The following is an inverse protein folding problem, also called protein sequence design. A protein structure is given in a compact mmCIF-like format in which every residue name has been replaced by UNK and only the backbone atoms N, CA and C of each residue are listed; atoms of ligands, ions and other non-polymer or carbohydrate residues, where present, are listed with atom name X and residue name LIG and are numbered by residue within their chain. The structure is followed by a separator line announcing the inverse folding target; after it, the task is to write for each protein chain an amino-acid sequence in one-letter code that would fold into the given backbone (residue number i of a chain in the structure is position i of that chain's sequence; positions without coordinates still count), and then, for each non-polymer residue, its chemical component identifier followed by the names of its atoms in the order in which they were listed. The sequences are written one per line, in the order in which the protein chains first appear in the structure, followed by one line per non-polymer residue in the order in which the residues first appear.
data_IF_242922740156
#
_entry.id   IF_242922740156
#
_cell.length_a   1.000
_cell.length_b   1.000
_cell.length_c   1.000
_cell.angle_alpha   90.00
_cell.angle_beta   90.00
_cell.angle_gamma   90.00
#
_symmetry.space_group_name_H-M   'P 1'
#
loop_
_entity.id
_entity.type
_entity.pdbx_description
1 polymer ?
#
# COMPACT_ATOMS: atom_id res chain seq x y z
N UNK A 1 -26.01 25.44 -4.63
CA UNK A 1 -24.62 23.88 -4.36
C UNK A 1 -24.08 24.67 -3.38
N UNK A 2 -24.75 24.94 -2.19
CA UNK A 2 -24.40 25.52 -1.00
C UNK A 2 -24.73 24.64 0.17
N UNK A 3 -25.51 23.82 0.16
CA UNK A 3 -26.27 23.31 1.45
C UNK A 3 -24.93 22.34 1.47
N UNK A 4 -24.75 21.40 0.76
CA UNK A 4 -23.48 20.08 1.04
C UNK A 4 -22.07 21.10 1.87
N UNK A 5 -22.45 21.95 2.07
CA UNK A 5 -20.60 22.50 3.03
C UNK A 5 -21.60 23.27 4.33
N UNK A 6 -23.21 23.57 4.49
CA UNK A 6 -23.22 23.46 6.33
C UNK A 6 -23.43 22.25 7.04
N UNK A 7 -22.16 21.98 7.65
CA UNK A 7 -22.42 21.25 8.77
C UNK A 7 -23.26 21.26 9.80
N UNK A 8 -23.66 22.23 9.87
CA UNK A 8 -25.03 22.94 11.35
C UNK A 8 -26.06 22.12 11.30
N UNK A 9 -26.38 21.69 10.08
CA UNK A 9 -27.78 21.24 9.64
C UNK A 9 -27.44 19.42 9.19
N UNK A 10 -26.49 18.97 9.29
CA UNK A 10 -26.35 17.70 9.00
C UNK A 10 -26.38 16.65 10.29
N UNK A 11 -26.86 15.83 10.27
CA UNK A 11 -27.55 14.85 11.67
C UNK A 11 -26.73 13.78 10.78
N UNK A 12 -26.53 12.81 11.97
CA UNK A 12 -25.42 12.29 11.49
C UNK A 12 -26.07 10.71 12.47
N UNK A 13 -27.23 9.86 12.21
CA UNK A 13 -27.75 9.18 12.14
C UNK A 13 -28.22 9.88 14.10
N UNK A 14 -28.46 9.17 14.99
CA UNK A 14 -28.43 9.76 16.69
C UNK A 14 -28.20 10.56 17.36
N UNK A 15 -26.46 11.13 16.41
CA UNK A 15 -25.93 12.39 17.04
C UNK A 15 -26.78 13.68 16.24
N UNK A 16 -26.67 15.02 17.19
CA UNK A 16 -26.56 16.23 16.99
C UNK A 16 -26.00 17.21 15.84
N UNK A 17 -26.40 18.19 15.62
CA UNK A 17 -25.29 19.01 14.55
C UNK A 17 -23.67 19.08 15.58
N UNK A 18 -23.33 18.90 14.34
CA UNK A 18 -21.57 19.34 14.65
C UNK A 18 -21.53 20.89 15.57
N UNK A 19 -20.85 20.40 16.96
CA UNK A 19 -20.59 21.71 17.44
C UNK A 19 -19.63 22.20 17.53
N UNK A 20 -18.24 21.71 16.70
CA UNK A 20 -17.12 22.19 16.57
C UNK A 20 -16.92 23.09 15.44
N UNK A 21 -18.00 23.44 14.58
CA UNK A 21 -18.45 24.18 13.59
C UNK A 21 -17.42 23.98 11.93
N UNK A 22 -16.76 22.63 11.95
CA UNK A 22 -15.81 22.11 11.21
C UNK A 22 -14.79 21.91 11.48
N UNK A 23 -14.20 22.46 13.16
CA UNK A 23 -13.16 21.95 13.55
C UNK A 23 -13.17 20.83 13.96
N UNK A 24 -12.60 19.79 13.01
CA UNK A 24 -12.48 18.41 13.58
C UNK A 24 -11.13 17.68 13.86
N UNK A 25 -10.26 19.05 14.26
CA UNK A 25 -8.67 18.18 14.97
C UNK A 25 -9.79 18.19 16.78
N UNK A 26 -9.70 16.64 17.05
CA UNK A 26 -10.87 16.11 18.45
C UNK A 26 -12.11 16.02 18.39
N UNK A 27 -12.83 15.81 16.92
CA UNK A 27 -13.68 15.41 17.29
C UNK A 27 -14.21 13.90 17.88
N UNK A 28 -14.84 13.37 18.45
CA UNK A 28 -14.47 12.01 19.13
C UNK A 28 -14.97 11.22 18.47
N UNK A 29 -16.43 12.16 17.73
CA UNK A 29 -16.71 10.75 16.73
C UNK A 29 -15.89 10.39 15.66
N UNK A 30 -15.18 11.44 14.90
CA UNK A 30 -13.86 11.25 13.90
C UNK A 30 -12.87 10.77 14.75
N UNK A 31 -12.58 10.83 15.93
CA UNK A 31 -11.49 10.28 16.58
C UNK A 31 -12.42 8.08 16.77
N UNK A 32 -13.44 8.19 17.31
CA UNK A 32 -13.72 6.71 17.30
C UNK A 32 -14.27 6.09 15.88
N UNK A 33 -13.97 6.90 14.86
CA UNK A 33 -14.32 6.59 13.36
C UNK A 33 -13.00 6.10 13.06
N UNK A 34 -12.06 6.81 13.18
CA UNK A 34 -10.54 6.90 13.17
C UNK A 34 -9.99 5.21 13.64
N UNK A 35 -10.18 5.61 14.85
CA UNK A 35 -9.83 4.28 15.87
C UNK A 35 -10.24 3.20 15.10
N UNK A 36 -11.25 2.78 14.20
CA UNK A 36 -11.69 1.56 13.24
C UNK A 36 -11.25 1.80 12.11
N UNK A 37 -10.87 0.63 12.07
CA UNK A 37 -9.80 0.16 10.76
C UNK A 37 -10.23 -0.84 9.71
N UNK A 38 -10.88 -1.28 8.71
CA UNK A 38 -11.30 -1.86 7.44
C UNK A 38 -9.85 -2.43 7.09
N UNK A 39 -9.34 -3.42 7.42
CA UNK A 39 -8.11 -4.02 6.93
C UNK A 39 -8.91 -4.99 5.33
N UNK A 40 -8.35 -4.51 4.56
CA UNK A 40 -7.87 -5.48 3.12
C UNK A 40 -7.55 -6.48 3.10
N UNK A 41 -8.03 -7.73 3.02
CA UNK A 41 -7.80 -8.92 3.04
C UNK A 41 -6.45 -9.92 2.32
N UNK A 42 -6.44 -8.97 1.53
CA UNK A 42 -5.50 -9.51 0.15
C UNK A 42 -4.13 -8.38 0.16
N UNK A 43 -3.01 -9.10 0.19
CA UNK A 43 -1.77 -8.41 -0.01
C UNK A 43 -1.16 -8.15 -1.38
N UNK A 44 -1.80 -7.12 -2.03
CA UNK A 44 -2.41 -6.84 -3.20
C UNK A 44 -1.94 -5.22 -3.55
N UNK A 45 -0.92 -5.08 -4.85
CA UNK A 45 -1.34 -3.12 -4.66
C UNK A 45 -1.99 -2.53 -5.26
N UNK A 46 -3.27 -3.30 -5.92
CA UNK A 46 -4.18 -2.74 -5.87
C UNK A 46 -5.51 -4.11 -5.95
N UNK A 47 -6.67 -3.27 -5.12
CA UNK A 47 -7.90 -4.47 -5.01
C UNK A 47 -8.50 -3.60 -5.69
N UNK A 48 -9.97 -4.61 -6.46
CA UNK A 48 -11.01 -4.34 -7.10
C UNK A 48 -12.10 -4.52 -6.23
N UNK A 49 -13.04 -3.31 -6.07
CA UNK A 49 -14.18 -3.16 -5.02
C UNK A 49 -15.29 -2.95 -6.24
N UNK A 50 -16.07 -4.48 -6.01
CA UNK A 50 -17.14 -4.34 -7.03
C UNK A 50 -18.45 -4.06 -6.24
N UNK A 51 -19.23 -3.49 -6.57
CA UNK A 51 -20.59 -2.70 -5.94
C UNK A 51 -21.66 -3.16 -6.58
N UNK A 52 -22.23 -3.94 -5.64
CA UNK A 52 -23.16 -4.85 -5.89
C UNK A 52 -24.67 -4.84 -5.20
N UNK A 53 -25.75 -3.65 -6.43
CA UNK A 53 -26.90 -3.16 -5.68
C UNK A 53 -27.87 -4.19 -5.02
N UNK A 54 -28.60 -3.54 -3.92
CA UNK A 54 -29.49 -5.06 -3.24
C UNK A 54 -30.54 -5.00 -3.59
N UNK A 55 -31.64 -4.94 -3.72
CA UNK A 55 -33.12 -4.93 -4.07
C UNK A 55 -33.77 -5.58 -2.78
N UNK A 56 -35.04 -4.63 -2.60
CA UNK A 56 -35.88 -5.37 -1.47
C UNK A 56 -36.54 -6.39 -2.73
N UNK A 57 -37.44 -7.48 -1.36
CA UNK A 57 -38.45 -8.36 -1.90
C UNK A 57 -39.54 -7.83 -2.97
N UNK A 58 -39.61 -7.10 -2.68
CA UNK A 58 -40.97 -6.32 -3.21
C UNK A 58 -40.80 -4.85 -4.22
N UNK A 59 -39.51 -4.37 -4.56
CA UNK A 59 -39.05 -4.06 -5.43
C UNK A 59 -38.95 -3.60 -6.72
N UNK A 60 -40.22 -3.64 -7.45
CA UNK A 60 -40.26 -4.07 -8.76
C UNK A 60 -39.96 -2.37 -9.53
N UNK A 61 -39.98 -1.46 -8.95
CA UNK A 61 -39.86 -0.43 -9.60
C UNK A 61 -39.22 0.67 -9.04
N UNK A 62 -39.13 0.12 -7.49
CA UNK A 62 -37.18 1.46 -7.01
C UNK A 62 -36.55 1.14 -6.94
N UNK A 63 -35.79 2.34 -7.09
CA UNK A 63 -34.36 1.80 -6.55
C UNK A 63 -33.52 1.17 -5.66
N UNK A 64 -32.32 0.76 -6.38
CA UNK A 64 -32.08 -0.33 -4.52
C UNK A 64 -32.06 0.31 -3.62
N UNK A 65 -32.33 -0.21 -2.25
CA UNK A 65 -32.06 -0.80 -0.99
C UNK A 65 -31.23 -0.18 -0.16
N UNK A 66 -30.12 -0.68 -1.10
CA UNK A 66 -28.70 -0.93 -0.39
C UNK A 66 -27.54 -1.24 -1.56
N UNK A 67 -26.66 -1.09 -1.11
CA UNK A 67 -25.03 -1.64 -2.06
C UNK A 67 -24.40 -2.93 -1.11
N UNK A 68 -23.91 -3.90 -1.07
CA UNK A 68 -23.31 -4.70 -0.93
C UNK A 68 -21.25 -4.60 -1.75
N UNK A 69 -20.07 -4.13 -0.95
CA UNK A 69 -18.91 -4.00 -1.65
C UNK A 69 -18.27 -5.31 -1.86
N UNK A 70 -17.66 -6.03 -2.84
CA UNK A 70 -16.73 -6.90 -2.93
C UNK A 70 -15.50 -6.52 -3.03
N UNK A 71 -14.43 -7.13 -2.26
CA UNK A 71 -12.80 -6.64 -2.32
C UNK A 71 -12.70 -8.14 -3.21
N UNK A 72 -12.17 -8.12 -4.53
CA UNK A 72 -11.89 -9.06 -5.80
C UNK A 72 -9.81 -8.57 -5.72
N UNK A 73 -9.47 -9.66 -5.88
CA UNK A 73 -7.67 -9.44 -6.26
C UNK A 73 -7.85 -9.25 -7.79
N UNK A 74 -8.90 -9.08 -8.24
CA UNK A 74 -9.07 -8.42 -10.01
C UNK A 74 -10.11 -8.52 -10.73
N UNK A 75 -10.50 -8.26 -11.80
CA UNK A 75 -11.72 -8.67 -12.85
C UNK A 75 -12.21 -10.07 -12.96
N UNK A 76 -10.96 -11.21 -12.92
CA UNK A 76 -11.04 -12.71 -13.22
C UNK A 76 -11.74 -13.28 -11.98
N UNK A 77 -11.32 -12.60 -10.68
CA UNK A 77 -11.85 -13.27 -9.33
C UNK A 77 -13.44 -13.88 -9.08
N UNK A 78 -13.19 -15.08 -9.75
CA UNK A 78 -15.12 -15.26 -9.64
C UNK A 78 -15.57 -15.77 -8.27
N UNK A 79 -14.72 -16.21 -7.60
CA UNK A 79 -15.08 -16.52 -6.11
C UNK A 79 -15.18 -15.20 -5.11
N UNK A 80 -15.53 -13.79 -5.35
CA UNK A 80 -15.36 -12.97 -4.82
C UNK A 80 -16.71 -12.72 -3.76
N UNK A 81 -17.44 -13.57 -4.08
CA UNK A 81 -19.25 -13.54 -3.48
C UNK A 81 -19.04 -14.26 -2.27
N UNK A 82 -18.11 -15.31 -1.99
CA UNK A 82 -17.78 -16.40 -1.31
C UNK A 82 -16.97 -15.41 -0.09
N UNK A 83 -16.96 -14.41 -0.11
CA UNK A 83 -15.86 -13.59 0.90
C UNK A 83 -17.31 -12.63 2.20
N UNK A 84 -16.75 -12.17 2.97
CA UNK A 84 -17.53 -11.39 3.73
C UNK A 84 -17.63 -9.75 3.07
N UNK A 85 -19.10 -9.76 2.25
CA UNK A 85 -19.22 -7.96 1.94
C UNK A 85 -19.00 -6.86 2.53
N UNK A 86 -18.48 -5.83 2.02
CA UNK A 86 -18.29 -4.68 3.00
C UNK A 86 -19.57 -3.86 3.01
N UNK A 87 -19.99 -3.17 3.99
CA UNK A 87 -20.92 -2.02 3.85
C UNK A 87 -19.80 -0.68 3.00
N UNK A 88 -20.69 0.64 3.14
CA UNK A 88 -19.50 1.69 2.76
C UNK A 88 -19.08 2.30 3.72
N UNK A 89 -19.51 1.90 4.70
CA UNK A 89 -18.87 2.35 6.19
C UNK A 89 -17.32 1.31 6.42
N UNK A 90 -17.29 0.07 5.61
CA UNK A 90 -16.46 -0.41 5.75
C UNK A 90 -15.21 0.32 5.15
N UNK A 91 -15.82 0.51 3.52
CA UNK A 91 -14.95 0.76 2.76
C UNK A 91 -14.21 2.54 3.03
N UNK A 92 -14.99 3.20 3.74
CA UNK A 92 -14.51 4.40 4.16
C UNK A 92 -13.79 4.06 5.36
N UNK A 93 -14.00 3.50 6.42
CA UNK A 93 -12.74 2.98 6.68
C UNK A 93 -11.22 2.11 6.53
N UNK A 94 -11.04 2.06 5.45
CA UNK A 94 -9.67 1.50 4.61
C UNK A 94 -8.66 2.49 4.81
N UNK A 95 -7.73 2.17 5.63
CA UNK A 95 -6.41 2.93 5.98
C UNK A 95 -4.95 2.39 4.71
N UNK A 96 -4.59 3.37 4.50
CA UNK A 96 -3.69 2.97 3.53
C UNK A 96 -3.65 2.66 1.82
N UNK A 97 -4.90 3.37 2.00
CA UNK A 97 -5.41 3.28 -0.05
C UNK A 97 -6.14 4.27 -0.19
N UNK A 98 -5.69 4.19 -1.47
CA UNK A 98 -6.51 5.45 -2.08
C UNK A 98 -7.65 4.75 -3.23
N UNK A 99 -8.21 5.91 -3.53
CA UNK A 99 -9.58 5.56 -4.58
C UNK A 99 -8.68 5.78 -5.65
N UNK A 100 -8.83 4.61 -6.47
CA UNK A 100 -8.57 4.64 -7.90
C UNK A 100 -9.46 4.77 -8.92
N UNK A 101 -8.85 4.58 -10.25
CA UNK A 101 -10.12 4.48 -11.29
C UNK A 101 -11.38 4.10 -10.90
N UNK A 102 -12.39 4.17 -11.48
CA UNK A 102 -13.94 3.51 -11.57
C UNK A 102 -13.54 2.53 -12.54
N UNK A 103 -14.31 1.14 -12.08
CA UNK A 103 -14.21 -0.17 -13.23
C UNK A 103 -15.32 -0.38 -13.68
N UNK A 104 -16.22 -0.96 -14.74
CA UNK A 104 -16.94 -1.63 -15.24
C UNK A 104 -17.03 -2.89 -16.03
N UNK A 105 -17.52 -3.87 -15.73
CA UNK A 105 -17.66 -5.32 -16.47
C UNK A 105 -18.97 -6.21 -16.21
N UNK A 106 -19.13 -6.86 -17.06
CA UNK A 106 -20.59 -8.03 -16.48
C UNK A 106 -20.88 -7.96 -15.28
N UNK A 107 -20.17 -8.01 -14.38
CA UNK A 107 -20.82 -7.83 -12.70
C UNK A 107 -21.29 -6.63 -12.60
N UNK A 108 -20.80 -5.69 -13.40
CA UNK A 108 -21.65 -4.39 -12.66
C UNK A 108 -20.36 -2.98 -12.94
N UNK A 109 -21.00 -1.85 -11.66
CA UNK A 109 -19.71 -1.08 -11.07
C UNK A 109 -18.77 -1.60 -9.53
N UNK A 110 -17.74 -1.03 -10.38
CA UNK A 110 -16.55 -1.18 -9.19
C UNK A 110 -15.76 0.16 -9.23
N UNK A 111 -14.71 0.43 -8.42
CA UNK A 111 -13.44 1.24 -8.58
C UNK A 111 -12.43 0.03 -7.65
N UNK A 112 -11.23 0.85 -8.09
CA UNK A 112 -10.01 -0.03 -7.83
C UNK A 112 -9.67 0.84 -6.23
N UNK A 113 -8.75 0.26 -5.57
CA UNK A 113 -8.10 0.84 -4.46
C UNK A 113 -6.88 0.71 -4.06
N UNK A 114 -6.14 1.41 -4.32
CA UNK A 114 -4.85 1.63 -4.81
C UNK A 114 -3.72 1.72 -3.13
N UNK A 115 -2.84 0.42 -3.20
CA UNK A 115 -2.55 0.82 -1.81
C UNK A 115 -1.00 1.72 -1.56
N UNK A 116 -1.37 2.71 -0.83
CA UNK A 116 -0.49 3.68 0.05
C UNK A 116 0.75 3.26 0.58
N UNK A 117 1.37 3.71 0.66
CA UNK A 117 2.59 3.26 1.11
C UNK A 117 2.87 4.07 2.94
N UNK A 118 1.57 4.99 3.89
CA UNK A 118 1.51 4.94 4.60
C UNK A 118 1.25 4.01 5.44
N UNK A 119 1.11 3.10 5.36
CA UNK A 119 0.57 2.11 5.91
C UNK A 119 1.38 0.58 5.75
N UNK A 120 1.82 -0.25 6.71
CA UNK A 120 2.24 -1.51 6.09
C UNK A 120 1.65 -2.74 5.83
N UNK A 121 1.91 -3.61 4.81
CA UNK A 121 1.74 -4.74 4.29
C UNK A 121 1.07 -5.33 5.38
N UNK A 122 -0.05 -6.00 5.23
CA UNK A 122 -0.88 -6.87 6.35
C UNK A 122 -0.08 -8.25 5.93
N UNK A 123 0.26 -8.59 7.48
CA UNK A 123 1.00 -10.02 7.86
C UNK A 123 2.54 -9.68 7.86
N UNK A 124 2.97 -8.61 7.30
CA UNK A 124 4.14 -7.99 7.33
C UNK A 124 4.65 -7.17 8.42
N UNK A 125 5.64 -8.41 9.61
CA UNK A 125 6.17 -7.53 10.46
C UNK A 125 7.74 -6.85 10.24
N UNK A 126 8.00 -5.77 10.26
CA UNK A 126 9.00 -4.88 10.48
C UNK A 126 9.88 -4.81 11.86
N UNK A 127 11.19 -5.65 11.60
CA UNK A 127 11.98 -5.13 13.23
C UNK A 127 13.26 -4.18 12.25
N UNK A 128 13.82 -3.48 13.11
CA UNK A 128 14.88 -2.34 13.14
C UNK A 128 16.21 -2.81 14.22
N UNK A 129 17.12 -3.28 13.59
CA UNK A 129 18.63 -2.58 14.43
C UNK A 129 19.35 -2.04 13.95
N UNK A 130 19.37 -0.63 14.89
CA UNK A 130 20.49 0.24 14.37
C UNK A 130 21.88 -0.25 15.32
N UNK A 131 22.63 0.18 14.29
CA UNK A 131 24.04 0.03 14.95
C UNK A 131 25.16 1.33 14.69
N UNK A 132 26.32 1.25 15.38
CA UNK A 132 26.99 2.88 14.70
C UNK A 132 27.31 3.12 13.69
N UNK A 133 27.69 2.26 12.93
CA UNK A 133 28.26 2.01 11.10
C UNK A 133 27.07 1.94 10.46
N UNK A 134 26.11 0.95 11.16
CA UNK A 134 24.60 0.51 9.87
C UNK A 134 23.29 0.61 10.66
N UNK A 135 22.34 0.61 10.06
CA UNK A 135 20.99 -0.25 10.15
C UNK A 135 20.71 -0.96 9.39
N UNK A 136 19.63 -1.83 9.79
CA UNK A 136 19.09 -3.02 9.49
C UNK A 136 17.64 -3.09 9.86
N UNK A 137 16.90 -3.25 8.66
CA UNK A 137 15.45 -3.47 8.63
C UNK A 137 15.04 -4.81 8.22
N UNK A 138 15.01 -5.85 8.69
CA UNK A 138 13.95 -7.25 8.81
C UNK A 138 12.86 -7.22 8.21
N UNK A 139 12.03 -7.66 7.13
CA UNK A 139 11.00 -7.71 7.12
C UNK A 139 10.63 -9.13 7.18
N UNK A 140 9.72 -9.62 7.95
CA UNK A 140 9.01 -11.06 8.42
C UNK A 140 7.43 -11.35 7.86
N UNK A 141 7.69 -12.46 7.09
CA UNK A 141 6.02 -12.88 6.99
C UNK A 141 5.92 -14.41 7.23
N UNK A 142 5.01 -14.64 8.08
CA UNK A 142 4.68 -16.08 8.53
C UNK A 142 5.70 -16.53 9.27
N UNK A 143 6.69 -15.60 10.38
CA UNK A 143 7.82 -16.18 10.64
C UNK A 143 8.93 -16.02 10.24
N UNK A 144 8.92 -16.03 8.72
CA UNK A 144 10.27 -16.42 7.62
C UNK A 144 10.58 -14.75 7.70
N UNK A 145 11.87 -14.83 7.72
CA UNK A 145 12.59 -13.10 7.22
C UNK A 145 12.61 -13.42 5.82
N UNK A 146 11.43 -12.35 4.89
CA UNK A 146 11.68 -12.52 3.64
C UNK A 146 12.49 -11.42 3.07
N UNK A 147 13.24 -10.22 3.35
CA UNK A 147 13.36 -9.28 3.40
C UNK A 147 14.50 -9.15 4.19
N UNK A 148 15.76 -7.97 3.89
CA UNK A 148 16.45 -7.48 4.60
C UNK A 148 17.20 -5.89 3.97
N UNK A 149 16.37 -4.82 4.26
CA UNK A 149 17.39 -3.69 3.63
C UNK A 149 18.44 -2.90 4.87
N UNK A 150 19.36 -3.01 4.35
CA UNK A 150 20.50 -2.31 5.22
C UNK A 150 21.28 -1.19 4.49
N UNK A 151 21.16 -0.18 5.48
CA UNK A 151 21.30 1.11 5.05
C UNK A 151 23.20 1.17 5.74
N UNK A 152 23.90 2.20 5.29
CA UNK A 152 24.89 2.52 5.56
C UNK A 152 24.90 3.88 6.54
N UNK A 153 25.68 3.64 7.81
CA UNK A 153 25.51 4.53 8.89
C UNK A 153 24.13 4.48 9.52
N UNK A 154 23.35 6.04 10.05
CA UNK A 154 22.09 5.93 10.89
C UNK A 154 21.55 5.83 9.62
N UNK A 155 20.40 5.49 9.59
CA UNK A 155 19.23 5.84 8.54
C UNK A 155 18.13 6.78 8.44
N UNK A 156 18.04 7.23 7.29
CA UNK A 156 17.41 8.69 7.13
C UNK A 156 16.31 8.67 6.42
N UNK A 157 15.30 7.29 6.34
CA UNK A 157 14.85 6.88 5.44
C UNK A 157 12.77 7.03 6.62
N UNK A 158 12.14 7.27 5.67
CA UNK A 158 10.74 7.59 6.63
C UNK A 158 10.58 5.90 6.91
N UNK A 159 9.57 6.18 7.21
CA UNK A 159 8.31 4.94 7.31
C UNK A 159 7.42 4.62 5.96
N UNK A 160 7.33 5.19 5.21
CA UNK A 160 7.01 5.07 3.79
C UNK A 160 7.63 4.11 3.31
N UNK A 161 9.23 4.18 2.73
CA UNK A 161 10.03 3.37 2.69
C UNK A 161 10.01 1.89 2.87
N UNK A 162 9.79 1.36 4.27
CA UNK A 162 9.87 0.41 4.61
C UNK A 162 8.23 0.03 4.77
N UNK A 163 7.08 0.67 4.25
CA UNK A 163 5.91 0.29 4.34
C UNK A 163 5.90 -0.40 2.90
N UNK A 164 6.30 0.89 2.09
CA UNK A 164 6.72 0.20 0.22
C UNK A 164 7.51 -0.74 0.19
N UNK A 165 8.33 -1.28 0.87
CA UNK A 165 9.21 -2.58 0.56
C UNK A 165 8.49 -3.93 0.87
N UNK A 166 7.64 -3.38 2.18
CA UNK A 166 6.99 -4.40 2.59
C UNK A 166 5.57 -4.57 2.32
N UNK A 167 4.84 -4.08 1.12
CA UNK A 167 4.10 -4.28 0.26
C UNK A 167 4.52 -5.51 -1.03
N UNK A 168 5.98 -5.33 -1.58
CA UNK A 168 6.68 -6.12 -2.36
C UNK A 168 7.06 -7.49 -1.33
N UNK A 169 6.71 -7.57 -0.22
CA UNK A 169 6.95 -8.42 0.37
C UNK A 169 5.82 -10.06 0.08
N UNK A 170 6.29 -11.15 -0.80
CA UNK A 170 5.32 -12.32 -0.73
C UNK A 170 4.54 -13.11 0.27
N UNK A 171 3.26 -13.23 -0.06
CA UNK A 171 1.86 -13.56 1.20
C UNK A 171 2.97 -14.87 1.85
N UNK A 172 2.60 -15.19 2.84
CA UNK A 172 2.53 -16.73 3.76
C UNK A 172 3.18 -17.85 2.66
N UNK A 173 2.70 -17.84 1.99
CA UNK A 173 2.54 -19.21 0.96
C UNK A 173 4.07 -19.09 0.22
N UNK A 174 4.61 -18.14 -0.30
CA UNK A 174 5.77 -17.68 -1.02
C UNK A 174 7.02 -17.41 0.10
N UNK A 175 6.89 -17.44 1.65
CA UNK A 175 7.99 -16.89 2.43
C UNK A 175 8.35 -18.20 3.19
N UNK A 176 8.14 -18.83 2.77
CA UNK A 176 8.46 -20.41 4.02
C UNK A 176 9.27 -21.38 2.43
N UNK A 177 9.54 -20.85 1.40
CA UNK A 177 10.15 -21.60 0.43
C UNK A 177 11.76 -21.30 0.17
N UNK A 178 12.64 -22.17 0.14
CA UNK A 178 14.17 -21.68 0.50
C UNK A 178 14.63 -21.11 -1.25
N UNK A 179 14.06 -21.72 -2.19
CA UNK A 179 14.43 -21.28 -3.50
C UNK A 179 13.32 -20.01 -4.43
N UNK A 180 14.42 -19.38 -5.06
CA UNK A 180 13.90 -18.05 -5.84
C UNK A 180 13.53 -19.15 -7.09
N UNK A 181 12.16 -18.94 -7.78
CA UNK A 181 12.03 -19.09 -8.87
C UNK A 181 12.79 -17.94 -9.92
N UNK A 182 13.20 -17.37 -9.56
CA UNK A 182 13.59 -16.05 -10.69
C UNK A 182 15.10 -16.73 -11.02
N UNK A 183 15.14 -16.58 -12.68
CA UNK A 183 16.44 -16.94 -13.16
C UNK A 183 17.86 -15.64 -13.42
N UNK A 184 18.62 -15.87 -13.13
CA UNK A 184 19.58 -14.67 -13.76
C UNK A 184 19.30 -13.60 -14.89
N UNK A 185 18.74 -14.57 -15.97
CA UNK A 185 18.29 -13.64 -16.92
C UNK A 185 17.01 -12.89 -16.43
N UNK A 186 16.42 -12.76 -15.68
CA UNK A 186 15.18 -11.63 -14.95
C UNK A 186 15.89 -10.38 -14.15
N UNK A 187 17.22 -10.71 -14.18
CA UNK A 187 17.96 -9.33 -13.67
C UNK A 187 17.68 -7.83 -14.04
N UNK A 188 17.22 -7.69 -15.75
CA UNK A 188 17.47 -6.74 -16.62
C UNK A 188 16.21 -6.07 -16.34
N UNK A 189 14.87 -6.81 -15.81
CA UNK A 189 14.12 -6.93 -15.88
C UNK A 189 13.36 -6.39 -14.47
N UNK A 190 13.85 -6.82 -13.18
CA UNK A 190 14.20 -6.63 -11.57
C UNK A 190 14.94 -5.51 -11.88
N UNK A 191 15.66 -4.94 -12.38
CA UNK A 191 16.78 -3.99 -11.67
C UNK A 191 16.53 -2.48 -12.39
N UNK A 192 16.02 -1.74 -10.99
CA UNK A 192 15.53 -0.61 -11.07
C UNK A 192 16.79 0.98 -11.85
N UNK A 193 15.68 1.06 -12.43
CA UNK A 193 16.48 2.37 -13.03
C UNK A 193 17.76 3.37 -12.49
N UNK A 194 18.57 3.59 -12.81
CA UNK A 194 19.44 4.47 -12.20
C UNK A 194 18.41 6.29 -12.18
N UNK A 195 19.25 6.56 -10.92
CA UNK A 195 18.58 7.57 -10.04
C UNK A 195 19.49 8.72 -10.04
N UNK A 196 19.71 10.03 -10.18
CA UNK A 196 20.57 10.80 -10.06
C UNK A 196 22.03 10.31 -10.68
N UNK A 197 22.67 10.45 -9.15
CA UNK A 197 23.66 9.74 -9.56
C UNK A 197 24.18 8.22 -8.64
N UNK A 198 23.16 7.58 -8.31
CA UNK A 198 22.71 6.24 -8.03
C UNK A 198 22.54 5.13 -9.19
N UNK A 199 23.32 4.32 -9.17
CA UNK A 199 22.88 3.15 -9.95
C UNK A 199 22.76 1.70 -9.22
N UNK A 200 21.60 0.97 -9.54
CA UNK A 200 21.07 -0.32 -9.22
C UNK A 200 21.91 -1.37 -9.51
N UNK A 201 22.30 -2.55 -8.72
CA UNK A 201 22.57 -3.42 -9.60
C UNK A 201 21.84 -4.75 -8.49
N UNK A 202 21.05 -5.83 -9.63
CA UNK A 202 20.22 -7.22 -9.19
C UNK A 202 21.65 -7.95 -9.30
N UNK A 203 21.63 -9.08 -8.30
CA UNK A 203 22.51 -10.49 -8.18
C UNK A 203 21.41 -11.35 -7.94
N UNK A 204 21.07 -12.38 -8.95
CA UNK A 204 20.06 -13.09 -9.10
C UNK A 204 20.67 -14.21 -8.61
N UNK A 205 20.49 -14.96 -7.28
CA UNK A 205 21.22 -16.40 -6.85
C UNK A 205 20.03 -17.09 -7.13
N UNK A 206 20.43 -18.53 -6.85
CA UNK A 206 19.06 -20.03 -6.54
C UNK A 206 18.16 -19.79 -4.91
N UNK A 207 18.79 -19.24 -4.19
CA UNK A 207 18.47 -18.76 -2.43
C UNK A 207 18.23 -17.37 -2.02
N UNK A 208 18.50 -16.48 -3.35
CA UNK A 208 18.36 -14.98 -2.88
C UNK A 208 18.34 -14.03 -4.19
N UNK A 209 17.73 -12.98 -3.93
CA UNK A 209 18.21 -11.84 -4.70
C UNK A 209 18.73 -10.24 -4.00
N UNK A 210 19.69 -10.10 -4.45
CA UNK A 210 20.54 -8.66 -3.99
C UNK A 210 20.02 -7.70 -5.13
N UNK A 211 19.59 -6.49 -4.38
CA UNK A 211 19.70 -4.94 -4.66
C UNK A 211 20.48 -4.37 -4.43
N UNK A 212 21.63 -3.51 -4.99
CA UNK A 212 22.62 -3.05 -4.27
C UNK A 212 22.81 -1.30 -4.60
N UNK A 213 22.51 -0.25 -3.82
CA UNK A 213 22.35 1.00 -4.58
C UNK A 213 23.63 1.61 -4.58
N UNK A 214 24.68 1.93 -5.48
CA UNK A 214 25.83 2.11 -5.65
C UNK A 214 26.05 3.79 -5.94
N UNK A 215 26.66 4.57 -5.51
CA UNK A 215 26.45 5.91 -5.84
C UNK A 215 27.59 6.23 -6.90
N UNK A 216 27.84 7.62 -7.58
CA UNK A 216 28.86 7.90 -8.48
C UNK A 216 30.42 7.61 -7.88
N UNK A 217 30.57 7.16 -6.19
CA UNK A 217 31.86 7.61 -5.96
C UNK A 217 32.06 5.81 -5.71
N UNK A 218 30.98 4.79 -5.74
CA UNK A 218 31.23 3.83 -6.04
C UNK A 218 31.02 3.12 -4.43
N UNK A 219 30.38 3.69 -4.19
CA UNK A 219 29.91 3.36 -2.01
C UNK A 219 28.67 3.12 -2.43
N UNK A 220 28.45 1.77 -1.89
CA UNK A 220 27.37 1.44 -1.17
C UNK A 220 26.55 1.77 -0.32
N UNK A 221 24.63 2.62 -0.89
CA UNK A 221 24.46 3.62 0.37
C UNK A 221 23.35 2.48 0.82
N UNK A 222 22.93 1.36 -0.01
CA UNK A 222 21.33 1.12 1.07
C UNK A 222 21.91 -0.53 -0.12
N UNK A 223 21.52 -1.71 0.63
CA UNK A 223 21.55 -2.86 0.06
C UNK A 223 19.95 -3.69 0.38
N UNK A 224 19.37 -4.04 -0.88
CA UNK A 224 17.96 -5.14 -0.13
C UNK A 224 18.27 -6.59 -0.57
N UNK A 225 18.47 -7.29 0.60
CA UNK A 225 18.55 -8.84 0.16
C UNK A 225 16.97 -9.60 0.54
N UNK A 226 16.53 -10.52 -0.20
CA UNK A 226 15.49 -10.89 -0.67
C UNK A 226 15.22 -12.54 -0.58
N UNK A 227 14.79 -12.94 -0.19
CA UNK A 227 14.50 -14.29 0.07
C UNK A 227 13.15 -14.75 0.19
N UNK A 228 13.07 -16.34 -0.10
CA UNK A 228 11.62 -17.12 -0.51
C UNK A 228 11.90 -16.57 -1.76
N UNK A 229 10.80 -17.85 -2.25
CA UNK A 229 10.32 -17.74 -3.76
C UNK A 229 9.49 -17.29 -4.18
N UNK A 230 8.26 -17.05 -3.20
CA UNK A 230 7.71 -15.57 -3.82
C UNK A 230 8.07 -14.25 -4.01
N UNK A 231 8.86 -13.98 -4.54
CA UNK A 231 9.25 -12.88 -5.06
C UNK A 231 9.51 -13.16 -6.79
N UNK A 232 8.58 -12.81 -7.47
CA UNK A 232 8.34 -12.21 -9.03
C UNK A 232 8.87 -11.21 -9.42
N UNK A 233 9.49 -10.98 -10.82
CA UNK A 233 10.28 -9.91 -11.22
C UNK A 233 9.91 -8.46 -11.08
N UNK A 234 8.18 -8.79 -11.01
CA UNK A 234 7.55 -7.46 -10.81
C UNK A 234 7.52 -6.90 -9.28
N UNK A 235 7.52 -7.84 -8.60
CA UNK A 235 7.79 -7.56 -7.19
C UNK A 235 9.37 -7.03 -6.27
N UNK A 236 10.02 -7.63 -6.99
CA UNK A 236 11.60 -7.19 -6.76
C UNK A 236 11.38 -6.03 -7.37
N UNK A 237 11.06 -5.77 -8.58
CA UNK A 237 10.78 -4.47 -9.28
C UNK A 237 10.40 -2.87 -8.45
N UNK A 238 9.45 -3.42 -7.79
CA UNK A 238 8.92 -2.65 -6.56
C UNK A 238 9.53 -2.52 -5.65
N UNK A 239 10.00 -3.83 -5.05
CA UNK A 239 10.33 -3.05 -3.72
C UNK A 239 12.08 -2.58 -4.11
N UNK A 240 12.34 -2.55 -5.17
CA UNK A 240 13.63 -1.53 -5.86
C UNK A 240 13.25 -0.18 -5.98
N UNK A 241 12.07 0.07 -6.62
CA UNK A 241 11.82 1.44 -6.82
C UNK A 241 11.19 2.18 -6.02
N UNK A 242 11.30 1.54 -4.61
CA UNK A 242 10.71 2.36 -3.55
C UNK A 242 12.30 2.97 -3.14
N UNK A 243 12.78 1.24 -3.08
CA UNK A 243 14.41 2.17 -2.18
C UNK A 243 14.90 3.28 -3.60
N UNK A 244 14.69 3.08 -5.01
CA UNK A 244 15.25 4.21 -5.78
C UNK A 244 14.57 5.27 -5.44
N UNK A 245 13.13 5.53 -5.01
CA UNK A 245 12.05 6.82 -4.76
C UNK A 245 12.93 7.28 -3.57
N UNK A 246 12.92 6.36 -2.36
CA UNK A 246 13.58 7.44 -1.13
C UNK A 246 15.08 7.72 -0.99
N UNK A 247 16.08 7.42 -1.92
CA UNK A 247 17.29 7.60 -2.20
C UNK A 247 17.42 8.77 -2.95
N UNK A 248 16.41 8.96 -4.27
CA UNK A 248 16.45 10.06 -5.10
C UNK A 248 14.81 10.33 -5.14
N UNK A 249 14.33 11.33 -3.66
CA UNK A 249 13.27 12.11 -3.83
C UNK A 249 13.24 12.39 -5.33
N UNK A 250 11.66 12.78 -5.85
CA UNK A 250 11.64 13.42 -7.07
C UNK A 250 11.70 15.19 -6.61
N UNK A 251 12.45 15.88 -7.36
CA UNK A 251 12.68 17.27 -6.90
C UNK A 251 11.36 17.66 -6.73
N UNK A 252 10.83 17.67 -5.19
CA UNK A 252 9.61 18.79 -5.40
C UNK A 252 9.93 19.87 -5.33
N UNK A 253 9.60 20.66 -6.80
CA UNK A 253 9.98 22.41 -7.12
C UNK A 253 9.39 23.08 -5.78
N UNK A 254 10.35 23.18 -5.03
CA UNK A 254 9.79 23.93 -3.48
C UNK A 254 8.82 25.19 -4.19
N UNK A 255 7.51 25.35 -3.99
CA UNK A 255 6.54 26.45 -4.27
C UNK A 255 7.18 27.57 -3.55
N UNK A 256 7.82 28.48 -4.49
CA UNK A 256 8.19 29.37 -4.31
C UNK A 256 7.42 30.47 -3.21
N UNK A 257 7.15 30.23 -1.98
CA UNK A 257 6.32 31.69 -0.89
C UNK A 257 7.20 32.52 -0.75
N UNK A 258 7.24 33.28 -2.05
CA UNK A 258 7.69 34.92 -1.86
C UNK A 258 6.59 35.62 -0.71
N UNK A 259 6.68 36.11 -0.30
CA UNK A 259 5.54 37.34 0.81
C UNK A 259 4.86 38.31 -0.37
N UNK A 260 3.72 38.26 -0.21
CA UNK A 260 2.56 39.18 -0.94
C UNK A 260 3.28 40.67 -0.50
N UNK A 261 3.65 41.33 -1.50
CA UNK A 261 3.85 42.58 -1.18
C UNK A 261 2.40 43.39 -1.09
#
# INVERSE_FOLDING_TARGET
MLEAQDTRRARWGGFGPCIGRGQCDGCPILEAWRGQCTVVPVNAPRVLVRVDPVFAPDSLFTGPAGHRLWVTTGPNDGDFRHRRPWSWEDAARVRGWDVGRRYYDEHGEGFWLERTARVPALGCVITTRARGSFTRHAFRVARCRVALLHCAGECHHDVDLLNAISHACPGPEGANEERSDLRWTHAALATPPPADNIRFHVDIRPMSVKIAAINGGHLEQARLTLSGSGWTAERIRAAGDALRAHLSPPHLSRPACGPPR
#
